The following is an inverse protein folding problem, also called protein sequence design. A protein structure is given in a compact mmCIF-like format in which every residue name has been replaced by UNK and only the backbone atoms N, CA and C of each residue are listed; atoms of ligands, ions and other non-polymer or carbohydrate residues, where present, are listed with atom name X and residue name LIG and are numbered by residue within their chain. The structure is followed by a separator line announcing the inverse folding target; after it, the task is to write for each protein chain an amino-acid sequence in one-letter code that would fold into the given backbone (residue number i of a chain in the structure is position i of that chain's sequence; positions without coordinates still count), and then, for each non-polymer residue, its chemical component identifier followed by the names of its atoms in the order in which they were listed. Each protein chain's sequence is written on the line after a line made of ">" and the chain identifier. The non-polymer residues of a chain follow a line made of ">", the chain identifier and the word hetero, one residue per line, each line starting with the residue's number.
data_IF_630928513502
#
_entry.id   IF_630928513502
#
_cell.length_a   1.000
_cell.length_b   1.000
_cell.length_c   1.000
_cell.angle_alpha   90.00
_cell.angle_beta   90.00
_cell.angle_gamma   90.00
#
_symmetry.space_group_name_H-M   'P 1'
#
loop_
_entity.id
_entity.type
_entity.pdbx_description
1 polymer ?
#
# COMPACT_ATOMS: atom_id res chain seq x y z
N UNK A 1 -23.14 -41.96 -61.70
CA UNK A 1 -24.10 -41.31 -60.83
C UNK A 1 -24.21 -41.71 -59.69
N UNK A 2 -24.45 -41.14 -59.17
CA UNK A 2 -24.33 -41.01 -57.08
C UNK A 2 -23.54 -40.31 -56.68
N UNK A 3 -23.99 -38.53 -56.58
CA UNK A 3 -23.48 -38.15 -55.77
C UNK A 3 -23.50 -37.74 -54.05
N UNK A 4 -23.38 -38.16 -53.26
CA UNK A 4 -23.74 -38.38 -51.73
C UNK A 4 -23.15 -37.02 -50.93
N UNK A 5 -24.62 -36.64 -50.97
CA UNK A 5 -24.57 -35.30 -50.15
C UNK A 5 -24.03 -35.76 -48.35
N UNK A 6 -22.86 -34.68 -48.07
CA UNK A 6 -22.83 -34.76 -46.98
C UNK A 6 -23.15 -33.35 -46.12
N UNK A 7 -24.74 -33.47 -45.30
CA UNK A 7 -25.42 -32.49 -45.19
C UNK A 7 -24.02 -32.06 -43.91
N UNK A 8 -23.61 -31.52 -43.45
CA UNK A 8 -22.84 -30.77 -42.47
C UNK A 8 -24.25 -29.83 -41.77
N UNK A 9 -24.39 -31.12 -40.66
CA UNK A 9 -25.38 -30.50 -39.82
C UNK A 9 -24.53 -28.77 -39.17
N UNK A 10 -24.64 -27.49 -39.18
CA UNK A 10 -24.45 -26.33 -38.05
C UNK A 10 -25.23 -26.90 -36.92
N UNK A 11 -24.35 -27.23 -36.37
CA UNK A 11 -24.67 -27.04 -34.63
C UNK A 11 -24.84 -25.68 -34.66
N UNK A 12 -25.98 -25.07 -34.20
CA UNK A 12 -26.54 -23.92 -33.87
C UNK A 12 -26.38 -23.55 -32.49
N UNK A 13 -25.08 -23.17 -31.72
CA UNK A 13 -24.98 -22.91 -30.52
C UNK A 13 -26.03 -22.49 -29.89
N UNK A 14 -26.66 -22.63 -29.40
CA UNK A 14 -27.89 -22.20 -28.61
C UNK A 14 -27.37 -20.63 -27.99
N UNK A 15 -27.82 -19.30 -28.32
CA UNK A 15 -26.40 -18.34 -27.73
C UNK A 15 -27.09 -18.05 -25.70
N UNK A 16 -26.38 -18.89 -25.02
CA UNK A 16 -26.68 -19.46 -23.92
C UNK A 16 -27.46 -18.17 -23.21
N UNK A 17 -28.85 -18.59 -22.75
CA UNK A 17 -29.50 -17.58 -22.30
C UNK A 17 -29.32 -17.28 -21.04
N UNK A 18 -28.96 -15.71 -20.48
CA UNK A 18 -28.97 -15.31 -19.04
C UNK A 18 -29.83 -16.03 -18.21
N UNK A 19 -29.10 -16.36 -17.06
CA UNK A 19 -30.33 -16.97 -16.09
C UNK A 19 -31.43 -15.81 -15.49
N UNK A 20 -32.62 -16.06 -15.83
CA UNK A 20 -33.05 -15.29 -14.88
C UNK A 20 -33.85 -14.47 -16.21
N UNK A 21 -33.21 -13.95 -17.48
CA UNK A 21 -33.63 -13.55 -18.55
C UNK A 21 -34.78 -13.83 -19.72
N UNK A 22 -35.61 -13.55 -20.32
CA UNK A 22 -36.19 -13.87 -21.26
C UNK A 22 -35.08 -14.21 -22.99
N UNK A 23 -35.50 -14.79 -23.49
CA UNK A 23 -34.66 -14.95 -24.76
C UNK A 23 -34.50 -13.14 -25.18
N UNK A 24 -35.33 -12.23 -25.23
CA UNK A 24 -35.23 -10.84 -26.00
C UNK A 24 -34.55 -10.37 -24.57
N UNK A 25 -35.13 -10.47 -23.81
CA UNK A 25 -34.07 -9.61 -22.60
C UNK A 25 -32.53 -10.38 -22.79
N UNK A 26 -31.92 -11.47 -22.60
CA UNK A 26 -30.61 -11.66 -22.97
C UNK A 26 -30.54 -10.82 -24.27
N UNK A 27 -31.42 -10.55 -25.38
CA UNK A 27 -30.60 -10.18 -26.40
C UNK A 27 -30.25 -8.43 -26.10
N UNK A 28 -31.01 -8.23 -25.44
CA UNK A 28 -30.76 -6.62 -25.44
C UNK A 28 -29.71 -6.34 -23.97
N UNK A 29 -29.85 -7.33 -23.24
CA UNK A 29 -28.41 -7.28 -22.47
C UNK A 29 -27.04 -7.20 -23.21
N UNK A 30 -27.16 -8.19 -23.94
CA UNK A 30 -26.22 -8.94 -24.98
C UNK A 30 -25.60 -7.16 -25.74
N UNK A 31 -26.67 -6.66 -26.29
CA UNK A 31 -26.66 -5.68 -27.23
C UNK A 31 -25.74 -4.10 -26.13
N UNK A 32 -26.17 -3.85 -24.81
CA UNK A 32 -25.94 -2.93 -23.94
C UNK A 32 -24.46 -3.81 -23.77
N UNK A 33 -24.03 -4.67 -22.94
CA UNK A 33 -22.78 -5.23 -23.23
C UNK A 33 -21.66 -4.71 -24.08
N UNK A 34 -22.20 -5.43 -25.26
CA UNK A 34 -21.10 -4.83 -26.38
C UNK A 34 -20.95 -3.35 -26.62
N UNK A 35 -21.73 -2.27 -26.46
CA UNK A 35 -22.17 -1.15 -26.90
C UNK A 35 -21.12 -0.51 -25.48
N UNK A 36 -21.29 -1.48 -23.96
CA UNK A 36 -20.39 -0.62 -23.01
C UNK A 36 -18.48 -1.15 -23.64
N UNK A 37 -18.85 -2.34 -23.70
CA UNK A 37 -17.22 -2.98 -24.32
C UNK A 37 -16.40 -1.93 -25.29
N UNK A 38 -17.29 -1.56 -26.27
CA UNK A 38 -16.97 -0.75 -27.76
C UNK A 38 -16.96 0.50 -27.47
N UNK A 39 -17.39 1.35 -26.34
CA UNK A 39 -17.00 2.63 -26.19
C UNK A 39 -16.03 2.82 -24.68
N UNK A 40 -15.29 1.60 -25.02
CA UNK A 40 -13.97 1.84 -24.23
C UNK A 40 -13.01 2.37 -24.98
N UNK A 41 -12.76 3.21 -24.62
CA UNK A 41 -11.68 4.47 -25.31
C UNK A 41 -10.00 4.17 -24.37
N UNK A 42 -9.12 3.82 -25.05
CA UNK A 42 -7.54 3.31 -24.44
C UNK A 42 -6.92 4.94 -24.15
N UNK A 43 -7.22 5.47 -25.16
CA UNK A 43 -6.38 6.93 -25.31
C UNK A 43 -7.01 7.98 -24.17
N UNK A 44 -8.34 8.21 -24.08
CA UNK A 44 -9.15 8.68 -23.33
C UNK A 44 -8.80 8.17 -21.91
N UNK A 45 -8.93 6.88 -21.33
CA UNK A 45 -8.21 6.04 -20.20
C UNK A 45 -6.96 6.59 -19.89
N UNK A 46 -6.19 6.70 -20.91
CA UNK A 46 -4.51 7.27 -20.67
C UNK A 46 -4.66 8.63 -20.43
N UNK A 47 -5.43 9.32 -20.75
CA UNK A 47 -5.37 10.81 -20.40
C UNK A 47 -6.22 11.23 -19.00
N UNK A 48 -6.95 10.31 -18.42
CA UNK A 48 -7.58 10.50 -17.04
C UNK A 48 -6.42 9.81 -16.15
N UNK A 49 -5.56 8.61 -16.66
CA UNK A 49 -4.59 8.37 -15.67
C UNK A 49 -3.62 9.72 -15.96
N UNK A 50 -3.31 10.15 -17.16
CA UNK A 50 -2.12 10.91 -16.83
C UNK A 50 -2.50 12.49 -15.94
N UNK A 51 -3.70 13.03 -16.43
CA UNK A 51 -4.66 13.90 -15.31
C UNK A 51 -4.27 13.96 -13.62
N UNK A 52 -4.56 12.32 -12.99
CA UNK A 52 -4.46 11.95 -12.14
C UNK A 52 -3.42 11.57 -11.53
N UNK A 53 -2.20 11.14 -11.84
CA UNK A 53 -0.66 11.04 -11.59
C UNK A 53 -0.10 12.19 -12.16
N UNK A 54 -0.60 12.98 -12.55
CA UNK A 54 0.30 14.36 -12.61
C UNK A 54 1.15 14.99 -11.38
N UNK A 55 0.27 14.92 -9.98
CA UNK A 55 0.84 15.70 -9.09
C UNK A 55 0.37 14.26 -7.80
N UNK A 56 1.02 14.28 -6.41
CA UNK A 56 0.77 13.84 -5.40
C UNK A 56 0.08 14.19 -4.87
N UNK A 57 -0.87 13.63 -4.96
CA UNK A 57 -2.82 13.49 -4.18
C UNK A 57 -3.13 12.69 -2.94
N UNK A 58 -1.84 13.24 -2.02
CA UNK A 58 -2.37 12.69 -0.75
C UNK A 58 -3.91 13.16 0.01
N UNK A 59 -3.63 12.16 0.92
CA UNK A 59 -5.27 12.45 1.34
C UNK A 59 -5.42 12.76 2.78
N UNK A 60 -5.95 14.02 2.48
CA UNK A 60 -6.69 15.76 3.10
C UNK A 60 -5.54 16.89 3.00
N UNK A 61 -5.25 16.62 1.77
CA UNK A 61 -4.61 17.75 1.32
C UNK A 61 -5.03 18.17 -0.30
N UNK A 62 -4.67 19.78 -0.15
CA UNK A 62 -5.32 20.46 -1.79
C UNK A 62 -5.36 19.94 -2.67
N UNK A 63 -4.17 19.13 -2.87
CA UNK A 63 -4.59 18.04 -4.25
C UNK A 63 -5.34 17.07 -4.14
N UNK A 64 -5.68 16.23 -3.19
CA UNK A 64 -6.49 15.39 -2.99
C UNK A 64 -8.07 16.46 -2.93
N UNK A 65 -7.82 17.52 -2.86
CA UNK A 65 -9.46 18.03 -3.16
C UNK A 65 -9.25 18.62 -4.64
N UNK A 66 -8.70 19.31 -5.29
CA UNK A 66 -8.40 19.06 -6.62
C UNK A 66 -8.54 17.75 -7.22
N UNK A 67 -8.21 16.40 -7.02
CA UNK A 67 -8.23 15.60 -7.61
C UNK A 67 -9.97 15.30 -7.40
N UNK A 68 -10.81 15.23 -6.07
CA UNK A 68 -12.34 14.79 -6.35
C UNK A 68 -12.96 16.16 -6.70
N UNK A 69 -12.50 17.57 -7.22
CA UNK A 69 -13.13 18.09 -7.90
C UNK A 69 -12.90 17.53 -9.92
N UNK A 70 -11.71 17.03 -10.28
CA UNK A 70 -11.95 16.94 -11.21
C UNK A 70 -12.77 15.25 -11.77
N UNK A 71 -13.01 14.64 -10.59
CA UNK A 71 -13.51 13.63 -10.89
C UNK A 71 -15.11 13.48 -10.71
N UNK A 72 -15.32 14.76 -9.88
CA UNK A 72 -16.74 15.36 -9.86
C UNK A 72 -17.41 16.04 -11.24
N UNK A 73 -16.21 16.41 -11.85
CA UNK A 73 -16.61 17.16 -13.12
C UNK A 73 -16.29 16.31 -13.95
N UNK A 74 -15.77 15.48 -14.46
CA UNK A 74 -15.63 13.88 -15.33
C UNK A 74 -16.75 13.05 -15.26
N UNK A 75 -17.79 13.25 -14.00
CA UNK A 75 -18.71 12.24 -13.90
C UNK A 75 -19.67 13.21 -14.56
N UNK A 76 -19.86 14.94 -14.10
CA UNK A 76 -20.58 15.33 -14.43
C UNK A 76 -20.55 15.40 -16.17
N UNK A 77 -20.02 15.67 -16.87
CA UNK A 77 -19.35 15.56 -18.39
C UNK A 77 -20.01 14.60 -18.93
N UNK A 78 -20.56 13.33 -18.32
CA UNK A 78 -20.99 12.15 -19.02
C UNK A 78 -22.53 11.81 -18.92
N UNK A 79 -23.06 12.87 -17.75
CA UNK A 79 -24.36 13.48 -17.97
C UNK A 79 -25.31 12.53 -16.20
N UNK A 80 -24.30 12.01 -15.42
CA UNK A 80 -23.95 11.54 -14.40
C UNK A 80 -24.30 13.05 -13.17
N UNK A 81 -25.54 12.12 -12.42
CA UNK A 81 -26.02 12.86 -11.00
C UNK A 81 -24.63 13.06 -9.95
N UNK A 82 -24.05 13.87 -9.50
CA UNK A 82 -23.12 13.38 -8.43
C UNK A 82 -23.02 14.39 -7.11
N UNK A 83 -22.49 13.77 -6.42
CA UNK A 83 -22.67 14.13 -4.87
C UNK A 83 -21.00 14.15 -4.30
N UNK A 84 -20.67 14.73 -3.15
CA UNK A 84 -19.27 14.68 -2.67
C UNK A 84 -20.10 14.35 -0.71
N UNK A 85 -19.14 13.50 -0.31
CA UNK A 85 -19.55 13.10 0.79
C UNK A 85 -18.21 13.51 1.86
N UNK A 86 -18.17 14.23 3.23
CA UNK A 86 -16.93 14.83 3.54
C UNK A 86 -16.96 13.58 4.84
N UNK A 87 -15.74 13.36 5.18
CA UNK A 87 -15.88 12.57 6.84
C UNK A 87 -14.12 13.54 6.93
N UNK A 88 -14.31 13.84 8.58
CA UNK A 88 -13.30 14.68 9.42
C UNK A 88 -12.54 13.59 9.97
N UNK A 89 -11.33 12.80 9.37
CA UNK A 89 -10.36 11.78 9.95
C UNK A 89 -9.66 11.95 10.79
N UNK A 90 -9.28 11.43 12.16
CA UNK A 90 -7.87 11.28 12.04
C UNK A 90 -6.79 10.95 11.31
N UNK A 91 -6.30 11.44 10.79
CA UNK A 91 -5.19 11.28 9.52
C UNK A 91 -3.76 12.26 10.17
N UNK A 92 -2.88 11.57 11.11
CA UNK A 92 -1.42 11.95 11.63
C UNK A 92 -0.59 12.27 10.57
N UNK A 93 0.11 13.35 10.14
CA UNK A 93 1.12 13.33 9.46
C UNK A 93 2.70 13.66 9.94
N UNK A 94 3.49 12.36 9.22
CA UNK A 94 4.97 12.14 10.04
C UNK A 94 5.46 14.25 9.60
N UNK A 95 5.83 14.63 10.47
CA UNK A 95 6.70 16.24 10.27
C UNK A 95 8.00 16.00 10.59
N UNK A 96 8.94 14.99 11.19
CA UNK A 96 9.97 14.20 10.86
C UNK A 96 10.65 12.89 11.01
N UNK A 97 10.99 12.26 10.38
CA UNK A 97 11.75 11.09 10.13
C UNK A 97 13.50 11.27 10.20
N UNK A 98 14.48 10.35 11.29
CA UNK A 98 15.59 10.41 11.21
C UNK A 98 16.02 8.66 11.22
N UNK A 99 16.88 8.62 10.68
CA UNK A 99 17.57 7.27 10.77
C UNK A 99 19.28 7.25 10.55
N UNK A 100 19.88 6.92 11.57
CA UNK A 100 21.07 6.72 11.56
C UNK A 100 21.52 5.63 12.02
N UNK A 101 22.68 5.01 11.62
CA UNK A 101 23.31 3.52 11.89
C UNK A 101 24.42 4.14 13.39
N UNK A 102 24.68 3.20 14.45
CA UNK A 102 25.45 3.93 15.07
C UNK A 102 26.61 3.31 15.55
N UNK A 103 26.39 2.38 14.82
CA UNK A 103 27.23 0.88 15.36
C UNK A 103 27.52 0.00 14.16
N UNK A 104 28.49 -0.30 13.68
CA UNK A 104 30.11 0.16 13.80
C UNK A 104 30.28 1.25 13.52
N UNK A 105 29.93 1.77 12.20
CA UNK A 105 30.27 2.30 11.71
C UNK A 105 29.16 4.04 11.60
N UNK A 106 29.40 5.03 12.38
CA UNK A 106 28.23 5.73 12.14
C UNK A 106 27.99 6.24 10.78
N UNK A 107 27.17 6.78 10.59
CA UNK A 107 26.40 7.05 9.49
C UNK A 107 24.46 7.41 9.63
N UNK A 108 24.66 8.99 9.30
CA UNK A 108 22.82 9.15 9.63
C UNK A 108 22.40 9.23 7.77
N UNK A 109 21.00 8.29 7.38
CA UNK A 109 20.94 8.23 5.74
C UNK A 109 19.90 9.40 5.69
N UNK A 110 19.63 9.63 4.42
CA UNK A 110 19.07 10.45 3.84
C UNK A 110 17.34 9.56 3.32
N UNK A 111 16.37 9.84 3.67
CA UNK A 111 15.26 9.17 3.40
C UNK A 111 13.82 9.73 2.73
N UNK A 112 14.63 9.81 1.35
CA UNK A 112 13.89 10.33 0.64
C UNK A 112 14.27 9.77 -0.93
N UNK A 113 13.72 9.16 -1.65
CA UNK A 113 13.80 8.67 -3.16
C UNK A 113 14.38 9.87 -3.90
N UNK A 114 15.96 9.35 -4.52
CA UNK A 114 16.26 10.44 -5.53
C UNK A 114 15.72 10.59 -6.48
N UNK A 115 15.68 11.83 -7.06
CA UNK A 115 14.87 12.15 -8.24
C UNK A 115 15.83 11.70 -9.57
N UNK A 116 14.74 10.83 -10.64
CA UNK A 116 15.18 10.50 -11.82
C UNK A 116 15.51 11.59 -13.22
N UNK A 117 16.50 11.62 -13.71
CA UNK A 117 16.73 12.03 -14.95
C UNK A 117 15.36 12.02 -15.76
N UNK A 118 15.57 10.68 -15.92
CA UNK A 118 14.40 10.20 -17.16
C UNK A 118 12.80 10.05 -16.88
N UNK A 119 13.00 10.59 -15.45
CA UNK A 119 11.48 10.76 -15.20
C UNK A 119 11.07 12.61 -14.04
N UNK A 120 10.12 13.02 -15.19
CA UNK A 120 9.79 14.77 -14.86
C UNK A 120 8.92 14.73 -13.40
N UNK A 121 8.35 13.70 -13.21
CA UNK A 121 7.29 13.16 -11.94
C UNK A 121 8.22 12.74 -10.52
N UNK A 122 9.14 12.31 -10.82
CA UNK A 122 9.90 11.79 -10.00
C UNK A 122 10.36 13.33 -9.22
N UNK A 123 10.65 14.36 -9.63
CA UNK A 123 11.09 15.79 -9.29
C UNK A 123 9.95 16.41 -8.05
N UNK A 124 8.63 15.55 -8.03
CA UNK A 124 7.75 16.22 -7.62
C UNK A 124 7.79 15.89 -5.94
N UNK A 125 7.93 16.51 -4.78
CA UNK A 125 8.72 16.38 -3.67
C UNK A 125 7.62 15.86 -2.98
N UNK A 126 7.45 15.17 -2.47
CA UNK A 126 6.61 14.32 -1.17
C UNK A 126 6.75 15.77 -0.32
N UNK A 127 5.49 15.90 0.62
CA UNK A 127 5.55 16.87 2.28
C UNK A 127 5.91 16.06 3.16
N UNK A 128 6.45 14.92 2.98
CA UNK A 128 6.71 13.82 3.75
C UNK A 128 7.91 13.48 3.76
N UNK A 129 9.03 12.69 4.51
CA UNK A 129 9.85 11.46 3.81
C UNK A 129 9.35 10.13 3.98
N UNK A 130 10.39 9.15 4.07
CA UNK A 130 9.87 8.06 3.93
C UNK A 130 8.89 7.79 5.53
N UNK A 131 7.78 7.00 5.65
CA UNK A 131 6.48 7.22 6.50
C UNK A 131 5.97 5.82 6.40
N UNK A 132 5.46 5.35 7.13
CA UNK A 132 4.23 4.66 7.59
C UNK A 132 3.41 5.55 8.31
N UNK A 133 2.33 5.07 7.38
CA UNK A 133 0.93 6.29 7.94
C UNK A 133 0.56 5.52 8.92
N UNK A 134 0.33 6.63 10.10
CA UNK A 134 -0.16 6.01 11.81
C UNK A 134 0.97 5.40 12.70
N UNK A 135 2.36 5.56 12.03
CA UNK A 135 3.60 4.97 12.59
C UNK A 135 2.91 5.71 14.13
N UNK A 136 3.81 5.13 15.47
CA UNK A 136 3.99 5.76 16.66
C UNK A 136 5.11 7.21 16.47
N UNK A 137 4.42 7.74 17.26
CA UNK A 137 6.02 9.01 17.23
C UNK A 137 6.66 8.29 18.55
N UNK A 138 8.03 8.51 18.05
CA UNK A 138 9.28 8.22 19.02
C UNK A 138 10.32 8.02 18.77
N UNK A 139 11.69 8.41 19.33
CA UNK A 139 13.34 8.00 19.22
C UNK A 139 13.59 6.94 20.31
N UNK A 140 14.30 6.00 19.18
CA UNK A 140 15.08 4.74 19.85
C UNK A 140 15.94 4.63 19.14
N UNK A 141 16.95 3.86 20.05
CA UNK A 141 18.02 3.63 19.84
C UNK A 141 18.49 1.72 20.44
N UNK A 142 18.91 1.38 19.58
CA UNK A 142 19.14 -0.20 19.89
C UNK A 142 20.35 -1.09 19.32
N UNK A 143 20.46 -1.98 19.53
CA UNK A 143 21.09 -3.13 18.33
C UNK A 143 19.58 -3.73 17.64
N UNK A 144 20.26 -3.84 16.00
CA UNK A 144 19.43 -4.32 15.04
C UNK A 144 19.37 -5.87 15.12
N UNK A 145 18.21 -6.40 14.99
CA UNK A 145 17.60 -7.44 14.82
C UNK A 145 17.15 -8.16 13.44
N UNK A 146 17.43 -8.60 12.63
CA UNK A 146 16.35 -9.09 10.99
C UNK A 146 15.65 -10.34 11.65
N UNK A 147 14.34 -10.21 11.30
CA UNK A 147 13.49 -10.67 11.50
C UNK A 147 12.69 -11.34 10.16
N UNK A 148 13.02 -11.59 9.02
CA UNK A 148 12.01 -12.53 7.62
C UNK A 148 11.47 -11.07 7.46
N UNK A 149 10.09 -11.95 7.45
CA UNK A 149 8.91 -11.21 6.91
C UNK A 149 8.10 -10.95 8.62
N UNK A 150 8.79 -10.82 9.65
CA UNK A 150 7.79 -11.34 10.51
C UNK A 150 6.44 -11.48 11.33
N UNK A 151 6.59 -12.81 10.35
CA UNK A 151 5.06 -12.89 10.72
C UNK A 151 5.46 -14.25 12.03
N UNK A 152 4.34 -14.68 12.67
CA UNK A 152 4.62 -15.01 13.97
C UNK A 152 5.55 -16.39 13.96
N UNK A 153 5.07 -17.45 12.84
CA UNK A 153 6.23 -18.79 12.81
C UNK A 153 7.87 -17.89 12.13
N UNK A 154 7.67 -16.91 11.84
CA UNK A 154 9.54 -15.98 11.75
C UNK A 154 9.76 -15.86 13.07
N UNK A 155 8.99 -15.60 14.07
CA UNK A 155 9.44 -14.67 15.18
C UNK A 155 9.65 -15.69 16.25
N UNK A 156 8.79 -17.32 15.78
CA UNK A 156 8.99 -18.37 16.51
C UNK A 156 10.29 -18.95 16.14
N UNK A 157 10.46 -19.08 15.09
CA UNK A 157 12.01 -19.55 14.54
C UNK A 157 13.19 -18.99 15.09
N UNK A 158 13.04 -17.19 15.29
CA UNK A 158 13.83 -16.51 15.78
C UNK A 158 14.08 -16.70 16.89
N UNK A 159 13.35 -16.99 18.01
CA UNK A 159 13.47 -17.49 19.21
C UNK A 159 14.31 -18.88 18.85
N UNK A 160 13.85 -19.72 18.57
CA UNK A 160 14.88 -21.07 18.46
C UNK A 160 16.33 -20.84 17.70
N UNK A 161 15.76 -20.07 17.36
CA UNK A 161 17.96 -19.35 17.08
C UNK A 161 18.25 -18.28 18.34
N UNK A 162 17.96 -18.45 19.38
CA UNK A 162 18.30 -18.16 20.27
C UNK A 162 18.36 -16.32 20.88
N UNK A 163 17.98 -16.23 19.37
CA UNK A 163 17.66 -14.47 19.65
C UNK A 163 16.30 -14.06 20.10
N UNK A 164 16.16 -12.74 20.70
CA UNK A 164 15.62 -12.05 21.24
C UNK A 164 15.44 -10.85 21.07
N UNK A 165 13.87 -10.34 20.98
CA UNK A 165 13.90 -8.80 20.45
C UNK A 165 13.29 -7.52 21.53
N UNK A 166 13.58 -8.01 22.90
CA UNK A 166 13.56 -7.58 23.86
C UNK A 166 14.75 -6.10 23.86
N UNK A 167 13.76 -5.11 23.95
CA UNK A 167 14.69 -3.97 23.82
C UNK A 167 15.62 -3.74 22.21
N UNK A 168 15.14 -4.12 21.19
CA UNK A 168 15.61 -4.30 19.95
C UNK A 168 15.20 -3.50 19.03
N UNK A 169 15.69 -3.02 17.62
CA UNK A 169 15.12 -2.32 17.20
C UNK A 169 14.94 -4.07 15.73
N UNK A 170 13.42 -4.45 15.39
CA UNK A 170 13.79 -5.03 14.40
C UNK A 170 13.52 -4.79 13.35
N UNK A 171 14.48 -5.49 12.06
CA UNK A 171 14.07 -5.03 10.85
C UNK A 171 13.34 -6.17 9.58
N UNK A 172 12.39 -5.84 9.01
CA UNK A 172 11.72 -6.73 8.39
C UNK A 172 11.78 -6.57 7.09
N UNK A 173 11.76 -7.69 6.04
CA UNK A 173 10.98 -7.66 4.77
C UNK A 173 9.77 -7.28 4.19
N UNK A 174 8.97 -6.63 3.60
CA UNK A 174 7.82 -6.51 3.08
C UNK A 174 7.13 -7.98 2.12
N UNK A 175 5.99 -7.86 2.34
CA UNK A 175 5.18 -9.25 2.18
C UNK A 175 5.13 -10.49 3.04
N UNK A 176 4.46 -11.51 2.32
CA UNK A 176 3.70 -12.08 3.39
C UNK A 176 3.14 -12.03 4.55
N UNK A 177 2.26 -10.89 4.18
CA UNK A 177 1.11 -10.58 5.32
C UNK A 177 1.35 -8.99 5.47
N UNK A 178 0.48 -8.52 5.92
CA UNK A 178 -0.43 -6.51 5.79
C UNK A 178 0.98 -6.25 7.17
N UNK A 179 1.45 -5.25 6.83
CA UNK A 179 2.92 -4.31 7.31
C UNK A 179 2.24 -4.07 8.88
N UNK A 180 1.25 -3.36 8.71
CA UNK A 180 0.86 -3.41 10.55
C UNK A 180 0.93 -4.08 11.27
N UNK A 181 0.49 -5.89 11.03
CA UNK A 181 0.77 -6.68 11.80
C UNK A 181 2.42 -7.10 12.07
N UNK A 182 3.33 -6.99 11.29
CA UNK A 182 4.92 -7.05 11.62
C UNK A 182 5.13 -5.98 12.63
N UNK A 183 4.35 -4.82 12.79
CA UNK A 183 4.96 -3.81 13.46
C UNK A 183 4.26 -4.49 15.11
N UNK A 184 3.02 -4.16 14.77
CA UNK A 184 2.70 -5.40 15.97
C UNK A 184 2.94 -6.78 16.72
N UNK A 185 3.38 -7.42 15.24
CA UNK A 185 3.96 -9.08 15.95
C UNK A 185 5.66 -8.59 16.53
N UNK A 186 6.58 -8.00 15.99
CA UNK A 186 7.72 -7.63 16.87
C UNK A 186 7.68 -6.77 18.33
N UNK A 187 6.67 -5.67 18.11
CA UNK A 187 6.10 -5.06 19.84
C UNK A 187 5.88 -6.24 20.33
N UNK A 188 4.90 -7.18 20.19
CA UNK A 188 4.81 -8.22 21.11
C UNK A 188 5.58 -8.90 21.64
N UNK A 189 6.63 -9.15 21.21
CA UNK A 189 8.45 -9.66 21.49
C UNK A 189 9.39 -8.27 22.00
N UNK A 190 8.86 -7.25 22.56
CA UNK A 190 9.44 -6.22 23.24
C UNK A 190 10.28 -5.47 22.28
N UNK A 191 9.86 -6.05 20.91
CA UNK A 191 11.21 -4.57 19.87
C UNK A 191 10.64 -3.38 20.34
N UNK A 192 11.25 -2.36 20.02
CA UNK A 192 10.95 -1.07 20.43
C UNK A 192 10.92 -0.05 19.19
N UNK A 193 11.27 -0.84 18.28
CA UNK A 193 11.08 -0.34 16.96
C UNK A 193 11.10 -1.28 15.54
N UNK A 194 10.70 -0.85 14.39
CA UNK A 194 10.53 -1.77 13.35
C UNK A 194 10.98 -1.25 11.79
N UNK A 195 12.06 -1.39 11.56
CA UNK A 195 11.91 -1.13 9.81
C UNK A 195 11.78 -2.02 8.91
N UNK A 196 10.78 -1.40 7.89
CA UNK A 196 10.62 -2.49 6.87
C UNK A 196 10.72 -2.19 5.29
N UNK A 197 11.31 -2.86 5.14
CA UNK A 197 12.50 -2.76 3.57
C UNK A 197 11.49 -3.61 2.39
N UNK A 198 11.78 -3.50 1.17
CA UNK A 198 11.32 -4.45 -0.14
C UNK A 198 12.56 -5.13 -0.24
N UNK A 199 12.78 -6.52 0.02
CA UNK A 199 14.22 -7.19 -1.00
C UNK A 199 13.86 -6.85 -2.11
N UNK A 200 15.25 -7.16 -2.71
CA UNK A 200 15.46 -7.16 -4.35
C UNK A 200 15.00 -8.38 -4.89
N UNK A 201 15.35 -9.58 -3.98
CA UNK A 201 14.30 -11.12 -3.83
C UNK A 201 12.95 -10.70 -4.30
N UNK A 202 12.01 -10.02 -3.85
CA UNK A 202 11.09 -9.78 -3.83
C UNK A 202 10.05 -8.86 -4.92
N UNK A 203 10.93 -7.85 -4.76
CA UNK A 203 10.64 -6.65 -5.95
C UNK A 203 11.79 -5.21 -5.99
N UNK A 204 12.74 -6.23 -6.94
CA UNK A 204 14.26 -5.51 -7.31
C UNK A 204 14.62 -5.82 -8.52
N UNK A 205 16.00 -5.77 -8.53
CA UNK A 205 16.35 -6.23 -9.97
C UNK A 205 16.77 -7.73 -9.74
N UNK A 206 16.46 -8.94 -9.05
CA UNK A 206 16.17 -10.15 -8.68
C UNK A 206 15.16 -10.59 -9.18
N UNK A 207 13.79 -10.09 -9.68
CA UNK A 207 12.93 -10.10 -10.57
C UNK A 207 12.97 -9.51 -12.09
N UNK A 208 13.97 -8.83 -12.22
CA UNK A 208 14.15 -8.12 -13.54
C UNK A 208 14.51 -6.56 -13.66
N UNK A 209 14.50 -6.16 -14.48
CA UNK A 209 15.20 -4.78 -14.61
C UNK A 209 14.08 -3.63 -13.67
N UNK A 210 15.39 -2.82 -13.51
CA UNK A 210 14.21 -1.28 -12.27
C UNK A 210 14.49 -0.39 -13.22
N UNK A 211 13.32 0.74 -12.31
CA UNK A 211 12.73 1.75 -13.15
C UNK A 211 14.08 2.57 -12.90
N UNK A 212 14.18 3.78 -13.96
CA UNK A 212 13.75 3.52 -15.49
C UNK A 212 13.31 2.51 -16.61
N UNK A 213 14.56 1.79 -16.95
CA UNK A 213 14.88 0.51 -17.56
C UNK A 213 13.38 -0.49 -17.85
N UNK A 214 13.29 -0.84 -16.55
CA UNK A 214 11.98 -1.66 -16.01
C UNK A 214 10.95 -1.53 -15.29
N UNK A 215 10.09 -2.59 -14.36
CA UNK A 215 8.93 -2.20 -13.73
C UNK A 215 9.13 -2.31 -12.35
N UNK A 216 10.68 -3.11 -12.17
CA UNK A 216 11.23 -3.29 -10.79
C UNK A 216 11.23 -2.44 -10.16
N UNK A 217 11.40 -2.50 -8.61
CA UNK A 217 11.89 -0.82 -7.85
C UNK A 217 13.10 -0.52 -7.65
N UNK A 218 13.33 -0.06 -7.67
CA UNK A 218 15.15 0.56 -7.82
C UNK A 218 15.65 0.34 -6.67
N UNK A 219 16.88 0.78 -5.69
CA UNK A 219 17.51 0.36 -5.03
C UNK A 219 17.40 1.50 -3.78
N UNK A 220 16.74 2.60 -4.54
CA UNK A 220 16.72 3.68 -3.35
C UNK A 220 14.79 3.83 -3.43
N UNK A 221 13.98 3.01 -3.93
CA UNK A 221 12.60 2.85 -3.71
C UNK A 221 11.85 2.60 -2.99
N UNK A 222 10.97 3.11 -2.35
CA UNK A 222 10.49 2.76 -0.79
C UNK A 222 9.07 2.38 -0.86
N UNK A 223 8.07 1.66 -0.42
CA UNK A 223 6.98 1.41 -0.22
C UNK A 223 6.43 1.93 0.92
N UNK A 224 5.81 3.30 0.99
CA UNK A 224 4.79 3.53 2.02
C UNK A 224 3.57 3.21 2.32
N UNK A 225 3.07 2.84 3.49
CA UNK A 225 1.94 2.79 3.47
C UNK A 225 0.82 2.83 4.76
N UNK A 226 0.08 2.11 4.82
CA UNK A 226 -0.41 2.17 6.58
C UNK A 226 -0.25 1.06 7.26
N UNK A 227 0.03 1.98 8.45
CA UNK A 227 0.28 0.48 9.89
C UNK A 227 -0.71 0.23 10.66
N UNK A 228 -1.83 0.78 10.32
CA UNK A 228 -3.47 0.84 11.21
C UNK A 228 -3.14 -0.32 11.29
N UNK A 229 -3.81 -1.16 12.57
CA UNK A 229 -4.27 -2.20 13.15
C UNK A 229 -5.94 -2.26 12.83
N UNK A 230 -6.65 -3.41 12.68
CA UNK A 230 -8.15 -3.78 12.80
C UNK A 230 -8.47 -3.45 11.58
N UNK A 231 -10.11 -3.15 11.32
CA UNK A 231 -10.99 -3.22 10.24
C UNK A 231 -10.60 -2.00 9.53
N UNK A 232 -10.91 -1.36 8.28
CA UNK A 232 -11.09 -0.28 7.74
C UNK A 232 -12.03 0.91 8.07
N UNK A 233 -11.29 2.01 8.11
CA UNK A 233 -12.12 3.22 8.86
C UNK A 233 -10.69 3.66 9.81
N UNK A 234 -11.45 4.84 10.42
CA UNK A 234 -11.07 5.88 11.11
C UNK A 234 -10.73 5.66 13.16
N UNK A 235 -9.64 5.23 13.06
CA UNK A 235 -9.18 4.47 14.53
C UNK A 235 -9.40 5.17 15.86
N UNK A 236 -10.35 6.39 15.54
CA UNK A 236 -10.78 6.89 16.69
C UNK A 236 -12.53 7.03 16.53
N UNK A 237 -13.16 6.55 15.26
CA UNK A 237 -14.60 6.32 15.10
C UNK A 237 -14.75 5.01 14.95
N UNK A 238 -14.27 3.83 15.73
CA UNK A 238 -14.58 2.19 15.37
C UNK A 238 -15.67 1.77 15.18
N UNK A 239 -16.29 2.38 14.46
CA UNK A 239 -18.10 1.08 14.22
C UNK A 239 -18.64 2.43 13.90
N UNK A 240 -18.20 3.62 13.53
CA UNK A 240 -19.54 4.52 13.62
C UNK A 240 -19.06 5.78 12.55
N UNK A 241 -19.78 6.36 11.84
CA UNK A 241 -19.09 8.22 10.25
C UNK A 241 -18.43 8.95 11.12
N UNK A 242 -17.24 9.22 10.50
CA UNK A 242 -16.41 10.19 11.54
C UNK A 242 -16.99 11.46 10.57
N UNK A 243 -18.09 12.33 11.20
CA UNK A 243 -19.06 13.30 11.05
C UNK A 243 -17.61 14.13 11.85
N UNK A 244 -18.48 15.99 11.95
CA UNK A 244 -17.35 16.81 12.34
C UNK A 244 -17.77 16.68 14.19
N UNK A 245 -19.13 16.36 14.74
CA UNK A 245 -19.57 16.39 15.19
C UNK A 245 -19.51 14.99 16.42
N UNK A 246 -19.06 13.83 15.46
CA UNK A 246 -18.84 12.68 15.94
C UNK A 246 -18.12 12.38 17.21
N UNK A 247 -18.81 11.45 18.20
CA UNK A 247 -17.84 11.02 19.50
C UNK A 247 -16.45 10.58 19.01
N UNK A 248 -15.42 10.21 19.75
CA UNK A 248 -14.41 9.93 19.08
C UNK A 248 -13.69 9.87 20.64
N UNK A 249 -13.22 8.04 20.37
CA UNK A 249 -11.70 7.72 21.18
C UNK A 249 -10.50 8.62 21.06
N UNK A 250 -10.12 8.33 22.49
CA UNK A 250 -8.69 9.53 22.28
C UNK A 250 -7.42 8.10 21.33
N UNK A 251 -6.28 8.81 20.44
CA UNK A 251 -5.76 8.12 19.45
C UNK A 251 -5.43 7.22 21.05
N UNK A 252 -4.75 7.28 21.76
CA UNK A 252 -3.84 6.39 23.19
C UNK A 252 -4.88 5.48 23.49
N UNK A 253 -6.34 5.33 23.42
CA UNK A 253 -6.76 4.42 23.43
C UNK A 253 -7.63 3.36 22.28
N UNK A 254 -7.22 3.98 21.03
CA UNK A 254 -7.69 3.18 19.84
C UNK A 254 -6.57 1.84 19.44
N UNK A 255 -7.15 0.61 19.94
CA UNK A 255 -6.61 -0.87 19.75
C UNK A 255 -6.15 -0.66 17.89
N UNK A 256 -6.87 -0.13 17.37
CA UNK A 256 -6.02 -0.07 15.91
C UNK A 256 -4.93 0.34 15.25
N UNK A 257 -4.17 1.46 16.70
CA UNK A 257 -2.74 1.54 16.42
C UNK A 257 -1.55 1.00 16.96
N UNK A 258 -1.17 0.87 16.34
CA UNK A 258 0.46 0.41 16.93
C UNK A 258 1.41 1.37 17.75
N UNK A 259 2.11 0.58 18.88
CA UNK A 259 2.74 1.37 19.61
C UNK A 259 4.00 1.91 19.65
N UNK A 260 5.04 1.04 18.75
CA UNK A 260 6.18 1.74 18.58
C UNK A 260 6.61 2.51 17.16
N UNK A 261 7.54 3.45 17.15
CA UNK A 261 8.19 3.98 15.66
C UNK A 261 8.14 1.98 14.81
N UNK A 262 7.76 3.30 13.96
CA UNK A 262 8.13 2.81 12.47
C UNK A 262 8.23 3.05 11.36
N UNK A 263 9.17 3.38 10.11
CA UNK A 263 8.90 3.49 9.04
C UNK A 263 9.86 2.47 8.23
N UNK A 264 8.94 2.93 6.56
CA UNK A 264 10.14 2.14 6.07
C UNK A 264 11.62 2.59 4.95
N UNK A 265 12.07 1.79 4.95
CA UNK A 265 13.77 2.28 4.05
C UNK A 265 13.56 1.45 3.15
N UNK A 266 14.77 1.88 2.45
CA UNK A 266 15.08 1.30 0.74
C UNK A 266 15.68 0.12 0.75
N UNK A 267 15.94 -0.49 -0.24
CA UNK A 267 17.23 -1.35 0.17
C UNK A 267 17.99 -1.29 0.18
N UNK A 268 18.99 -0.17 -0.52
CA UNK A 268 20.19 0.59 -0.26
C UNK A 268 20.48 0.66 0.98
N UNK A 269 19.10 1.08 1.77
CA UNK A 269 19.81 1.43 3.26
C UNK A 269 19.60 0.14 3.94
N UNK A 270 18.44 -0.73 3.84
CA UNK A 270 18.82 -1.99 4.06
C UNK A 270 20.04 -2.65 3.81
N UNK A 271 20.55 -2.77 2.80
CA UNK A 271 21.84 -3.27 2.46
C UNK A 271 23.36 -2.58 3.65
N UNK A 272 23.47 -1.51 3.95
CA UNK A 272 24.22 -0.99 4.23
C UNK A 272 24.25 -1.27 5.78
N UNK A 273 22.66 -1.42 6.21
CA UNK A 273 22.46 -1.66 7.57
C UNK A 273 22.69 -3.32 8.24
N UNK A 274 22.36 -4.07 7.00
CA UNK A 274 22.09 -5.52 7.14
C UNK A 274 24.03 -6.44 6.72
N UNK A 275 24.84 -5.54 5.97
CA UNK A 275 26.03 -5.99 5.69
C UNK A 275 27.03 -6.01 6.77
N UNK A 276 26.67 -5.42 7.84
CA UNK A 276 27.56 -5.57 8.72
C UNK A 276 26.97 -6.52 9.84
N UNK A 277 25.55 -6.79 9.81
CA UNK A 277 24.98 -7.58 10.84
C UNK A 277 25.60 -8.60 10.83
N UNK A 278 26.07 -9.43 12.33
CA UNK A 278 26.41 -10.59 12.01
C UNK A 278 25.35 -11.24 13.24
N UNK A 279 26.23 -12.62 13.98
CA UNK A 279 25.32 -13.51 14.76
C UNK A 279 25.28 -14.56 14.34
N UNK A 280 24.24 -15.76 14.21
CA UNK A 280 23.67 -16.55 13.89
C UNK A 280 23.22 -16.73 12.10
N UNK A 281 23.87 -17.26 11.38
CA UNK A 281 23.16 -17.41 10.16
C UNK A 281 21.64 -17.63 9.82
N UNK A 282 21.15 -16.91 8.83
CA UNK A 282 19.68 -16.94 8.76
C UNK A 282 19.69 -18.52 8.03
N UNK A 283 18.18 -19.22 8.24
CA UNK A 283 17.80 -20.18 7.54
C UNK A 283 18.04 -20.17 5.93
N UNK A 284 17.86 -21.17 5.14
CA UNK A 284 17.94 -20.35 3.67
C UNK A 284 17.13 -19.76 3.38
N UNK A 285 15.66 -19.98 3.79
CA UNK A 285 14.48 -19.59 3.07
C UNK A 285 14.74 -18.21 3.44
N UNK A 286 15.44 -17.58 4.67
CA UNK A 286 15.54 -16.24 4.81
C UNK A 286 16.17 -15.50 4.16
N UNK A 287 16.99 -16.20 3.13
CA UNK A 287 18.20 -15.25 2.46
C UNK A 287 17.57 -14.44 1.41
N UNK A 288 17.58 -13.61 1.62
CA UNK A 288 17.05 -12.74 0.12
C UNK A 288 18.36 -12.18 -0.78
N UNK A 289 18.11 -10.91 -1.45
CA UNK A 289 18.71 -10.79 -2.83
C UNK A 289 20.09 -9.87 -2.38
N UNK A 290 20.09 -9.54 -1.29
CA UNK A 290 21.42 -8.79 -1.17
C UNK A 290 22.96 -8.95 -0.98
N UNK A 291 23.22 -8.38 -1.89
CA UNK A 291 24.89 -9.39 -1.87
C UNK A 291 25.95 -9.53 -0.76
N UNK A 292 25.20 -10.42 -0.19
CA UNK A 292 25.89 -10.89 0.62
C UNK A 292 24.88 -11.98 1.73
N UNK A 293 25.66 -13.23 2.52
CA UNK A 293 25.08 -14.04 3.39
C UNK A 293 24.39 -12.95 4.28
N UNK A 294 23.06 -13.57 4.43
CA UNK A 294 22.38 -12.61 5.82
C UNK A 294 22.52 -13.28 7.24
N UNK A 295 22.77 -12.57 8.09
CA UNK A 295 22.50 -12.53 9.50
C UNK A 295 21.42 -12.24 10.03
N UNK A 296 20.92 -12.91 11.58
CA UNK A 296 20.25 -12.50 12.16
C UNK A 296 19.68 -11.56 13.24
N UNK A 297 21.39 -11.46 13.48
CA UNK A 297 22.01 -10.47 14.91
C UNK A 297 21.73 -11.10 16.29
N UNK A 298 21.73 -10.26 17.45
CA UNK A 298 22.14 -8.88 17.57
C UNK A 298 23.58 -8.45 17.09
N UNK A 299 23.66 -7.57 16.41
CA UNK A 299 25.26 -7.00 16.29
C UNK A 299 25.82 -7.29 15.40
N UNK A 300 27.06 -6.57 15.13
CA UNK A 300 27.33 -5.32 15.55
C UNK A 300 26.42 -3.97 15.06
N UNK A 301 25.52 -4.12 13.95
CA UNK A 301 24.59 -2.65 14.14
C UNK A 301 23.70 -2.91 15.07
N UNK A 302 23.94 -1.10 15.31
CA UNK A 302 22.85 -0.59 16.32
C UNK A 302 22.56 0.74 15.27
N UNK A 303 21.50 1.15 15.78
CA UNK A 303 20.65 2.30 14.95
C UNK A 303 20.02 3.17 16.04
N UNK A 304 19.56 4.07 15.53
CA UNK A 304 19.09 5.53 16.03
C UNK A 304 18.05 5.59 14.82
N UNK A 305 16.55 5.58 15.16
CA UNK A 305 15.09 5.87 14.54
C UNK A 305 14.09 6.79 15.59
N UNK A 306 13.86 7.96 14.79
CA UNK A 306 13.11 8.97 15.02
C UNK A 306 11.96 9.02 13.83
N UNK A 307 10.57 9.15 15.04
CA UNK A 307 8.95 9.02 14.01
C UNK A 307 8.85 10.25 14.40
N UNK A 308 8.54 11.79 13.98
CA UNK A 308 7.40 12.78 14.79
C UNK A 308 6.40 12.43 13.68
N UNK A 309 5.25 13.36 13.93
CA UNK A 309 4.20 13.04 13.21
C UNK A 309 2.95 14.59 14.13
N UNK A 310 2.21 14.89 13.66
CA UNK A 310 0.95 15.58 14.21
C UNK A 310 -0.28 14.74 14.73
N UNK A 311 -1.21 15.58 15.48
CA UNK A 311 -2.05 14.33 16.22
C UNK A 311 -3.34 15.39 15.33
N UNK A 312 -3.28 15.34 13.76
CA UNK A 312 -4.01 16.48 13.03
C UNK A 312 -5.54 15.17 12.73
N UNK A 313 -6.52 15.85 12.84
CA UNK A 313 -8.27 15.28 11.54
C UNK A 313 -7.97 15.78 10.86
N UNK A 314 -8.28 15.62 9.36
CA UNK A 314 -8.20 15.43 8.26
C UNK A 314 -9.47 15.81 7.20
N UNK A 315 -10.17 16.73 6.55
CA UNK A 315 -11.10 16.19 5.48
C UNK A 315 -10.99 15.35 4.72
N UNK A 316 -11.39 14.35 4.49
CA UNK A 316 -11.79 13.40 2.91
C UNK A 316 -13.02 13.47 2.08
N UNK A 317 -12.56 13.22 1.17
CA UNK A 317 -13.99 13.10 0.30
C UNK A 317 -14.27 11.65 -0.40
N UNK A 318 -15.11 11.69 0.15
CA UNK A 318 -15.94 9.81 -1.66
C UNK A 318 -16.67 10.93 -2.24
N UNK A 319 -16.65 10.63 -3.74
CA UNK A 319 -17.57 11.03 -4.55
C UNK A 319 -18.33 10.31 -5.34
N UNK A 320 -19.40 10.66 -5.74
CA UNK A 320 -20.32 9.49 -6.17
C UNK A 320 -20.86 10.12 -7.68
N UNK A 321 -21.01 9.26 -8.38
CA UNK A 321 -21.94 9.86 -9.35
C UNK A 321 -23.01 8.76 -9.65
N UNK A 322 -24.33 9.21 -10.22
CA UNK A 322 -25.45 8.02 -9.64
C UNK A 322 -26.12 7.84 -11.55
N UNK A 323 -26.96 6.22 -11.80
CA UNK A 323 -26.99 6.42 -12.63
C UNK A 323 -28.74 5.71 -12.35
N UNK A 324 -29.78 6.67 -12.54
CA UNK A 324 -31.10 6.07 -12.02
C UNK A 324 -31.41 4.88 -12.31
N UNK A 325 -31.98 3.94 -11.88
CA UNK A 325 -32.35 2.51 -12.46
C UNK A 325 -33.63 2.88 -13.00
N UNK A 326 -34.14 2.38 -14.48
CA UNK A 326 -35.59 2.29 -14.72
C UNK A 326 -36.47 1.70 -14.13
N UNK A 327 -36.18 0.67 -14.06
CA UNK A 327 -37.70 -0.28 -13.36
C UNK A 327 -36.79 -1.00 -12.01
N UNK A 328 -35.74 -0.90 -10.94
CA UNK A 328 -35.68 -1.03 -9.92
C UNK A 328 -34.69 0.73 -9.33
N UNK A 329 -35.49 1.58 -9.25
CA UNK A 329 -34.70 3.12 -8.94
C UNK A 329 -34.44 3.02 -7.40
N UNK A 330 -34.72 2.14 -6.49
CA UNK A 330 -34.32 2.12 -5.02
C UNK A 330 -32.90 1.13 -5.05
N UNK A 331 -32.63 -0.17 -5.52
CA UNK A 331 -31.38 -0.66 -5.61
C UNK A 331 -30.18 0.14 -6.28
N UNK A 332 -29.46 0.15 -4.83
CA UNK A 332 -27.89 0.67 -5.71
C UNK A 332 -26.73 0.17 -5.68
N UNK A 333 -26.44 -0.82 -6.86
CA UNK A 333 -25.12 -1.19 -6.71
C UNK A 333 -24.40 -0.73 -6.50
N UNK A 334 -23.51 -0.54 -5.70
CA UNK A 334 -22.45 0.10 -5.70
C UNK A 334 -20.66 -0.38 -6.69
N UNK A 335 -20.34 0.66 -6.98
CA UNK A 335 -19.18 0.18 -8.05
C UNK A 335 -18.14 1.31 -7.17
N UNK A 336 -17.09 0.98 -6.55
CA UNK A 336 -15.57 1.48 -5.86
C UNK A 336 -14.30 1.05 -6.42
N UNK A 337 -13.72 2.41 -6.38
CA UNK A 337 -12.32 1.99 -6.76
C UNK A 337 -11.22 2.83 -5.47
#
# INVERSE_FOLDING_TARGET
>A
MIVGAIVASAQTTRPTRYPGYSTDGTQRQREIERRIIESADAKRVGQFARALAARPHIAGTPAQAATRDYVIEQMKSWGLETSIATYDVYLPRTTETRLERTQPSPKSFTLREPPLVDDPYSQHQLPFTFQHGYAAAGEVAAPLVYVNYATDADLGRLAELGVSLEGRIAIARYGHGYRGNKVRNVAARGAIGCLIYTDPHDDGYYRGDVYPVGPMRPADGVQHGSVKLGPPGDPTTPGWPSLPDAERIAPADSENLNRIPSMPISAAIARELLADLGGPEVPQEWQGALPFRYHVGPGPTAVRMKVARDEKRREIFNTFGRIEGEEFPDDDPLVGK
#
